data_IF_735412899812
#
_entry.id   IF_735412899812
#
_cell.length_a   1.000
_cell.length_b   1.000
_cell.length_c   1.000
_cell.angle_alpha   90.00
_cell.angle_beta   90.00
_cell.angle_gamma   90.00
#
_symmetry.space_group_name_H-M   'P 1'
#
loop_
_entity.id
_entity.type
_entity.pdbx_description
1 polymer ?
#
# COMPACT_ATOMS: atom_id res chain seq x y z
N UNK A 1 -8.86 -10.27 7.43
CA UNK A 1 -7.25 -11.07 7.44
C UNK A 1 -5.92 -10.56 7.78
N UNK A 2 -5.47 -10.89 8.70
CA UNK A 2 -4.10 -10.07 9.26
C UNK A 2 -2.75 -11.18 9.07
N UNK A 3 -1.91 -10.51 8.26
CA UNK A 3 -0.62 -11.17 7.29
C UNK A 3 0.31 -10.11 8.31
N UNK A 4 1.44 -10.86 9.30
CA UNK A 4 2.10 -10.15 9.62
C UNK A 4 3.59 -10.39 8.22
N UNK A 5 4.20 -9.69 7.65
CA UNK A 5 5.23 -9.89 7.00
C UNK A 5 6.65 -8.73 7.37
N UNK A 6 7.68 -9.32 7.63
CA UNK A 6 8.78 -8.50 8.31
C UNK A 6 9.83 -8.59 6.73
N UNK A 7 10.47 -7.95 6.12
CA UNK A 7 11.61 -8.25 5.35
C UNK A 7 12.77 -6.97 5.81
N UNK A 8 14.04 -7.83 5.57
CA UNK A 8 14.82 -7.44 6.33
C UNK A 8 15.73 -5.93 5.62
N UNK A 9 15.03 -5.46 4.46
CA UNK A 9 15.55 -4.66 3.73
C UNK A 9 15.01 -2.99 3.76
N UNK A 10 15.79 -1.78 4.04
CA UNK A 10 14.93 -0.22 4.08
C UNK A 10 13.73 -0.39 3.46
N UNK A 11 13.17 -1.22 2.80
CA UNK A 11 11.76 -0.99 1.99
C UNK A 11 10.56 -1.88 2.72
N UNK A 12 11.01 -2.40 4.31
CA UNK A 12 9.66 -3.29 4.88
C UNK A 12 9.52 -3.00 6.47
N UNK A 13 8.40 -2.81 6.14
CA UNK A 13 7.82 -2.19 8.01
C UNK A 13 6.12 -2.00 8.02
N UNK A 14 6.24 -2.69 9.29
CA UNK A 14 5.00 -3.05 9.80
C UNK A 14 3.77 -2.14 10.02
N UNK A 15 2.39 -2.58 9.59
CA UNK A 15 1.47 -1.84 9.27
C UNK A 15 -0.18 -2.57 9.68
N UNK A 16 -0.93 -2.49 10.41
CA UNK A 16 -2.35 -2.94 9.82
C UNK A 16 -3.55 -2.33 9.71
N UNK A 17 -4.35 -2.01 8.92
CA UNK A 17 -5.23 -1.36 8.48
C UNK A 17 -6.33 -2.49 8.68
N UNK A 18 -7.42 -1.94 9.05
CA UNK A 18 -9.17 -2.36 9.33
C UNK A 18 -10.10 -1.58 8.31
N UNK A 19 -10.77 -2.08 7.68
CA UNK A 19 -11.81 -1.54 7.11
C UNK A 19 -13.12 -1.84 7.56
N UNK A 20 -14.37 -1.13 8.19
CA UNK A 20 -15.81 -1.53 8.30
C UNK A 20 -16.20 -1.35 7.06
N UNK A 21 -16.96 -2.42 6.56
CA UNK A 21 -17.32 -2.35 4.79
C UNK A 21 -19.02 -2.68 5.40
N UNK A 22 -20.31 -1.86 4.55
CA UNK A 22 -21.48 -1.93 4.74
C UNK A 22 -21.78 -0.96 3.47
N UNK A 23 -22.76 -0.38 3.59
CA UNK A 23 -24.11 -0.06 2.35
C UNK A 23 -24.06 1.53 2.74
N UNK A 24 -23.91 2.53 2.09
CA UNK A 24 -24.33 3.59 1.90
C UNK A 24 -22.64 4.02 2.03
N UNK A 25 -22.07 3.79 2.25
CA UNK A 25 -20.10 4.32 2.36
C UNK A 25 -19.61 5.51 1.50
N UNK A 26 -19.19 6.27 2.64
CA UNK A 26 -18.28 7.63 1.73
C UNK A 26 -17.28 7.06 0.74
N UNK A 27 -17.02 6.01 0.76
CA UNK A 27 -16.20 5.38 -0.13
C UNK A 27 -16.54 4.13 -0.78
N UNK A 28 -17.09 4.32 -1.99
CA UNK A 28 -17.96 3.15 -2.28
C UNK A 28 -17.24 2.49 -4.23
N UNK A 29 -17.00 1.58 -3.70
CA UNK A 29 -16.67 0.40 -5.08
C UNK A 29 -17.28 1.12 -6.29
N UNK A 30 -16.30 0.95 -7.69
CA UNK A 30 -17.82 1.11 -9.00
C UNK A 30 -17.45 -0.52 -9.14
N UNK A 31 -17.94 -0.72 -8.96
CA UNK A 31 -18.19 -2.36 -8.69
C UNK A 31 -17.84 -3.14 -10.10
N UNK A 32 -18.23 -2.18 -11.24
CA UNK A 32 -18.14 -2.21 -12.75
C UNK A 32 -17.00 -2.16 -13.34
N UNK A 33 -15.93 -1.64 -12.68
CA UNK A 33 -14.66 -1.11 -13.36
C UNK A 33 -13.57 -1.80 -12.27
N UNK A 34 -13.43 -2.92 -12.56
CA UNK A 34 -12.69 -3.50 -12.05
C UNK A 34 -11.85 -4.34 -12.92
N UNK A 35 -10.32 -5.04 -13.03
CA UNK A 35 -9.34 -5.67 -13.70
C UNK A 35 -8.15 -6.45 -13.38
N UNK A 36 -8.37 -7.63 -13.24
CA UNK A 36 -7.49 -8.46 -13.02
C UNK A 36 -6.11 -9.11 -13.88
N UNK A 37 -4.98 -9.42 -13.13
CA UNK A 37 -4.47 -10.08 -13.78
C UNK A 37 -3.37 -10.62 -13.18
N UNK A 38 -3.15 -12.32 -13.05
CA UNK A 38 -2.60 -13.09 -12.48
C UNK A 38 -1.63 -14.01 -13.64
N UNK A 39 -0.67 -14.57 -13.11
CA UNK A 39 0.40 -15.36 -14.02
C UNK A 39 1.59 -15.80 -12.57
N UNK A 40 1.95 -17.14 -13.03
CA UNK A 40 2.82 -18.36 -12.30
C UNK A 40 4.07 -17.11 -12.91
N UNK A 41 5.35 -16.49 -11.77
CA UNK A 41 6.33 -15.97 -11.65
C UNK A 41 6.66 -16.85 -10.10
N UNK A 42 7.78 -16.44 -10.16
CA UNK A 42 8.85 -16.49 -9.32
C UNK A 42 9.64 -14.92 -8.92
N UNK A 43 8.88 -14.06 -8.73
CA UNK A 43 9.83 -12.65 -8.73
C UNK A 43 9.85 -12.47 -7.19
N UNK A 44 8.84 -12.82 -6.41
CA UNK A 44 9.24 -12.57 -5.35
C UNK A 44 8.30 -13.41 -4.30
N UNK A 45 8.86 -14.39 -3.59
CA UNK A 45 8.14 -16.30 -2.74
C UNK A 45 9.21 -16.06 -1.69
N UNK A 46 8.43 -16.43 -1.05
CA UNK A 46 8.93 -17.23 0.54
C UNK A 46 8.76 -19.07 0.95
N UNK A 47 10.06 -19.36 -0.07
CA UNK A 47 9.87 -20.81 -0.26
C UNK A 47 10.79 -21.82 1.43
N UNK A 48 11.42 -20.86 1.92
CA UNK A 48 11.92 -21.35 3.33
C UNK A 48 11.17 -21.06 4.42
N UNK A 49 10.50 -22.03 5.02
CA UNK A 49 9.45 -21.91 5.73
C UNK A 49 10.15 -21.53 7.38
N UNK A 50 11.15 -22.06 7.11
CA UNK A 50 11.82 -21.69 8.49
C UNK A 50 12.21 -20.34 8.69
N UNK A 51 12.55 -19.42 7.87
CA UNK A 51 13.13 -18.44 7.65
C UNK A 51 11.58 -17.23 7.41
N UNK A 52 11.77 -16.00 7.90
CA UNK A 52 10.89 -14.90 7.56
C UNK A 52 11.34 -14.38 6.13
N UNK A 53 12.10 -14.40 5.81
CA UNK A 53 13.39 -13.73 4.60
C UNK A 53 12.78 -14.59 3.40
N UNK A 54 12.24 -13.70 2.16
CA UNK A 54 11.64 -13.75 0.87
C UNK A 54 12.77 -13.88 0.44
N UNK A 55 12.72 -15.29 -0.92
CA UNK A 55 13.27 -15.01 -2.13
C UNK A 55 13.07 -14.08 -2.99
N UNK A 56 13.68 -13.34 -3.77
CA UNK A 56 13.81 -11.78 -4.23
C UNK A 56 14.63 -12.14 -5.52
N UNK A 57 14.03 -11.69 -6.72
CA UNK A 57 14.67 -11.34 -7.93
C UNK A 57 13.59 -9.89 -8.26
N UNK A 58 14.67 -8.76 -7.94
CA UNK A 58 14.46 -7.35 -7.81
C UNK A 58 13.96 -6.76 -9.19
N UNK A 59 15.04 -7.44 -10.47
CA UNK A 59 14.94 -7.04 -11.81
C UNK A 59 13.63 -7.52 -12.07
N UNK A 60 13.21 -8.97 -11.87
CA UNK A 60 11.97 -9.52 -12.37
C UNK A 60 11.02 -8.79 -11.54
N UNK A 61 10.72 -9.04 -10.39
CA UNK A 61 9.70 -8.08 -9.47
C UNK A 61 8.88 -6.87 -10.23
N UNK A 62 10.55 -5.75 -10.96
CA UNK A 62 9.89 -4.48 -11.41
C UNK A 62 8.92 -4.57 -12.61
N UNK A 63 9.75 -6.03 -13.55
CA UNK A 63 8.73 -6.24 -14.44
C UNK A 63 7.51 -6.61 -14.68
N UNK A 64 7.73 -7.45 -13.62
CA UNK A 64 6.16 -8.49 -13.19
C UNK A 64 5.19 -7.40 -12.64
N UNK A 65 5.72 -6.34 -11.58
CA UNK A 65 4.73 -5.46 -11.65
C UNK A 65 4.10 -4.52 -12.81
N UNK A 66 4.96 -3.66 -13.65
CA UNK A 66 4.61 -3.23 -14.65
C UNK A 66 4.05 -3.79 -16.02
N UNK A 67 4.20 -5.22 -15.99
CA UNK A 67 3.39 -5.62 -16.71
C UNK A 67 1.77 -6.33 -16.10
N UNK A 68 2.00 -6.26 -15.13
CA UNK A 68 0.57 -6.35 -14.84
C UNK A 68 0.39 -4.86 -14.33
N UNK A 69 0.69 -4.12 -14.08
CA UNK A 69 0.00 -2.61 -14.26
C UNK A 69 -0.56 -2.88 -15.82
N UNK A 70 0.36 -2.23 -16.78
CA UNK A 70 -0.61 -2.61 -18.13
C UNK A 70 -1.74 -3.28 -18.18
N UNK A 71 -1.61 -4.45 -18.33
CA UNK A 71 -2.34 -5.59 -17.96
C UNK A 71 -3.89 -5.35 -17.35
N UNK A 72 -4.08 -4.91 -16.55
CA UNK A 72 -4.83 -4.31 -15.23
C UNK A 72 -5.52 -3.18 -15.79
N UNK A 73 -4.53 -2.20 -16.35
CA UNK A 73 -5.09 -0.86 -17.28
C UNK A 73 -5.91 -0.81 -17.96
N UNK A 74 -5.35 -1.77 -19.40
CA UNK A 74 -5.79 -1.95 -20.48
C UNK A 74 -7.03 -2.52 -20.21
N UNK A 75 -7.61 -3.97 -19.66
CA UNK A 75 -8.80 -4.10 -19.18
C UNK A 75 -9.75 -3.47 -18.25
N UNK A 76 -8.74 -2.90 -17.03
CA UNK A 76 -9.51 -1.73 -16.73
C UNK A 76 -10.47 -0.74 -17.88
N UNK A 77 -9.56 -0.27 -18.53
CA UNK A 77 -10.18 0.40 -19.88
C UNK A 77 -11.25 0.54 -20.52
N UNK A 78 -10.80 -1.43 -21.54
CA UNK A 78 -11.70 -1.41 -21.87
C UNK A 78 -13.28 -1.61 -21.51
N UNK A 79 -13.17 -2.15 -19.72
CA UNK A 79 -14.72 -2.01 -19.25
C UNK A 79 -15.23 -0.81 -18.89
N UNK A 80 -14.70 0.21 -18.74
CA UNK A 80 -14.79 1.44 -18.79
C UNK A 80 -15.39 2.13 -19.95
N UNK A 81 -14.84 2.49 -21.02
CA UNK A 81 -15.03 2.40 -22.21
C UNK A 81 -16.59 1.61 -22.81
N UNK A 82 -16.42 -0.27 -22.35
CA UNK A 82 -18.01 -0.80 -22.97
C UNK A 82 -19.18 0.00 -21.86
N UNK A 83 -19.01 0.56 -20.62
CA UNK A 83 -20.14 0.80 -19.77
C UNK A 83 -20.36 2.21 -20.26
N UNK A 84 -19.62 3.28 -20.45
CA UNK A 84 -19.41 4.96 -20.41
C UNK A 84 -19.39 5.41 -21.73
N UNK A 85 -19.01 4.28 -23.03
CA UNK A 85 -18.97 4.54 -23.81
C UNK A 85 -18.18 6.03 -24.47
N UNK A 86 -16.99 6.04 -23.46
CA UNK A 86 -15.99 7.23 -23.90
C UNK A 86 -14.68 6.23 -23.39
N UNK A 87 -13.48 7.16 -24.02
CA UNK A 87 -12.26 6.67 -23.89
C UNK A 87 -11.75 6.87 -22.11
N UNK A 88 -11.20 5.89 -21.82
CA UNK A 88 -10.86 6.17 -20.42
C UNK A 88 -9.57 6.90 -20.60
N UNK A 89 -8.52 7.70 -19.26
CA UNK A 89 -7.40 7.81 -19.48
C UNK A 89 -7.50 8.59 -18.33
N UNK A 90 -5.98 8.61 -17.41
CA UNK A 90 -5.37 8.73 -16.17
C UNK A 90 -6.55 10.46 -16.10
N UNK A 91 -6.92 11.48 -16.99
CA UNK A 91 -7.32 12.57 -16.78
C UNK A 91 -8.34 12.05 -15.99
N UNK A 92 -9.60 10.73 -16.09
CA UNK A 92 -10.37 10.49 -15.59
C UNK A 92 -10.96 10.01 -14.20
N UNK A 93 -9.74 10.23 -13.51
CA UNK A 93 -9.32 9.71 -12.10
C UNK A 93 -8.60 11.05 -11.49
N UNK A 94 -9.06 11.59 -10.48
CA UNK A 94 -8.84 12.65 -9.85
C UNK A 94 -7.73 11.88 -8.60
N UNK A 95 -7.60 11.17 -8.43
CA UNK A 95 -6.36 10.15 -7.70
C UNK A 95 -6.18 9.16 -8.69
N UNK A 96 -4.45 8.56 -8.58
CA UNK A 96 -4.27 7.10 -8.73
C UNK A 96 -3.44 6.71 -7.49
N UNK A 97 -4.04 5.50 -6.69
CA UNK A 97 -2.93 4.84 -5.50
C UNK A 97 -2.59 3.64 -5.70
N UNK A 98 -1.24 3.49 -5.57
CA UNK A 98 -0.52 2.18 -5.91
C UNK A 98 -0.41 1.13 -4.36
N UNK A 99 -0.23 0.33 -4.75
CA UNK A 99 0.73 -0.73 -3.96
C UNK A 99 1.80 -0.08 -4.10
N UNK A 100 2.90 0.44 -2.66
CA UNK A 100 4.12 0.93 -2.37
C UNK A 100 4.87 0.95 -1.75
N UNK A 101 5.87 -0.21 -2.24
CA UNK A 101 6.94 -1.21 -1.85
C UNK A 101 7.65 -0.56 -1.28
N UNK A 102 8.13 0.81 -2.10
CA UNK A 102 8.90 1.85 -2.30
C UNK A 102 8.28 3.14 -3.02
N UNK A 103 8.55 4.85 -2.78
CA UNK A 103 8.18 5.59 -3.16
C UNK A 103 8.38 6.03 -4.70
N UNK A 104 9.85 5.36 -5.04
CA UNK A 104 10.27 5.53 -6.86
C UNK A 104 9.24 4.83 -7.69
N UNK A 105 8.66 3.40 -7.22
CA UNK A 105 8.29 2.47 -7.92
C UNK A 105 6.65 3.30 -8.43
N UNK A 106 6.28 4.13 -7.20
CA UNK A 106 5.12 4.47 -7.60
C UNK A 106 5.20 5.29 -8.44
N UNK A 107 6.40 6.23 -8.51
CA UNK A 107 6.33 7.25 -9.45
C UNK A 107 6.69 6.83 -11.05
N UNK A 108 7.42 5.64 -11.50
CA UNK A 108 7.62 4.77 -12.58
C UNK A 108 6.09 4.18 -12.49
N UNK A 109 5.37 3.82 -11.28
CA UNK A 109 4.14 3.31 -12.15
C UNK A 109 2.68 4.57 -12.90
N UNK A 110 3.02 5.75 -12.15
CA UNK A 110 1.63 6.23 -13.06
C UNK A 110 2.68 6.99 -14.21
N UNK A 111 3.81 7.05 -14.37
CA UNK A 111 4.20 7.65 -15.55
C UNK A 111 4.03 6.27 -16.67
N UNK A 112 3.99 4.88 -16.16
CA UNK A 112 4.07 4.05 -17.00
C UNK A 112 2.32 3.99 -17.66
N UNK A 113 1.65 4.31 -16.52
CA UNK A 113 0.32 4.70 -17.22
C UNK A 113 0.36 5.43 -18.29
N UNK A 114 0.68 6.84 -17.97
CA UNK A 114 0.73 7.76 -18.90
C UNK A 114 1.39 7.19 -20.11
N UNK A 115 2.42 6.75 -20.50
CA UNK A 115 2.93 6.16 -21.62
C UNK A 115 1.24 5.07 -22.10
N UNK A 116 1.06 4.07 -21.22
CA UNK A 116 0.04 3.48 -22.16
C UNK A 116 -1.33 4.53 -22.42
N UNK A 117 -1.45 5.74 -21.54
CA UNK A 117 -2.31 6.47 -22.47
C UNK A 117 -1.71 7.15 -24.22
N UNK A 118 -0.61 7.25 -23.85
CA UNK A 118 0.18 7.74 -25.33
C UNK A 118 0.23 6.35 -26.61
N UNK A 119 0.19 5.32 -25.79
CA UNK A 119 0.11 4.09 -26.71
C UNK A 119 -1.61 3.71 -27.41
N UNK A 120 -2.24 4.34 -26.70
CA UNK A 120 -3.98 4.35 -26.72
C UNK A 120 -4.21 5.78 -27.49
N UNK A 121 -3.31 6.41 -27.91
CA UNK A 121 -4.00 7.94 -28.61
C UNK A 121 -4.56 8.47 -27.38
N UNK A 122 -4.57 8.45 -26.08
CA UNK A 122 -5.97 9.27 -25.79
C UNK A 122 -5.45 11.01 -25.97
N UNK A 123 -6.37 11.54 -25.78
CA UNK A 123 -6.83 12.86 -25.92
C UNK A 123 -6.04 13.57 -24.99
N UNK A 124 -6.01 13.17 -23.40
CA UNK A 124 -5.29 13.52 -22.42
C UNK A 124 -3.56 13.84 -22.55
N UNK A 125 -2.88 13.36 -24.03
CA UNK A 125 -1.73 12.92 -24.15
C UNK A 125 -1.51 14.10 -24.85
N UNK A 126 -1.12 15.59 -24.51
CA UNK A 126 -0.66 16.65 -25.62
C UNK A 126 0.25 16.48 -26.49
N UNK A 127 0.54 17.59 -27.31
CA UNK A 127 1.29 17.04 -28.58
C UNK A 127 2.69 17.14 -28.31
N UNK A 128 3.16 18.01 -27.02
CA UNK A 128 4.83 17.75 -26.96
C UNK A 128 5.26 16.64 -26.38
N UNK A 129 3.98 15.86 -25.37
CA UNK A 129 4.18 15.10 -24.82
C UNK A 129 4.44 13.27 -25.68
N UNK A 130 3.51 13.19 -26.97
CA UNK A 130 3.56 12.86 -28.44
C UNK A 130 4.72 12.91 -28.98
N UNK A 131 5.42 13.99 -29.34
CA UNK A 131 6.82 13.77 -29.84
C UNK A 131 7.65 13.25 -29.17
N UNK A 132 7.60 13.65 -27.78
CA UNK A 132 8.52 13.02 -26.63
C UNK A 132 8.74 11.58 -26.58
N UNK A 133 7.62 10.98 -26.66
CA UNK A 133 7.19 9.68 -26.73
C UNK A 133 7.19 8.51 -28.01
N UNK A 134 7.36 9.20 -29.26
CA UNK A 134 7.40 9.10 -30.39
C UNK A 134 8.28 7.96 -30.58
N UNK A 135 9.42 8.15 -29.86
CA UNK A 135 10.96 7.44 -30.33
C UNK A 135 10.45 6.20 -29.55
N UNK A 136 10.01 5.83 -28.81
CA UNK A 136 9.11 4.71 -27.80
C UNK A 136 8.75 3.74 -28.66
N UNK A 137 7.46 4.25 -29.43
CA UNK A 137 6.39 3.83 -29.78
C UNK A 137 6.68 2.39 -30.26
N UNK A 138 7.70 1.94 -30.75
CA UNK A 138 7.99 0.81 -31.50
C UNK A 138 8.73 0.01 -30.51
N UNK A 139 9.05 0.20 -29.44
CA UNK A 139 9.61 -1.01 -27.92
C UNK A 139 8.67 -1.97 -28.27
N UNK A 140 9.15 -3.55 -28.21
CA UNK A 140 8.78 -4.36 -27.69
C UNK A 140 8.09 -4.07 -25.94
N UNK A 141 7.31 -5.11 -25.62
CA UNK A 141 6.82 -4.75 -24.18
C UNK A 141 7.82 -5.31 -23.04
N UNK A 142 8.69 -6.10 -23.23
CA UNK A 142 10.07 -6.63 -22.87
C UNK A 142 10.98 -5.23 -22.78
N UNK A 143 11.21 -4.64 -24.11
CA UNK A 143 12.67 -3.62 -24.55
C UNK A 143 11.82 -2.56 -23.22
N UNK A 144 10.30 -2.25 -23.49
CA UNK A 144 9.87 -1.08 -23.01
C UNK A 144 9.98 -1.04 -20.82
N UNK A 145 9.93 -2.28 -20.99
CA UNK A 145 10.38 -2.37 -19.24
C UNK A 145 11.56 -2.10 -18.48
N UNK A 146 12.61 -2.17 -19.66
CA UNK A 146 13.96 -2.40 -18.93
C UNK A 146 14.27 -0.93 -19.56
N UNK A 147 14.27 -0.40 -20.82
CA UNK A 147 13.98 0.77 -20.92
C UNK A 147 14.28 2.21 -19.70
N UNK A 148 15.48 3.01 -19.42
CA UNK A 148 15.61 3.81 -18.66
C UNK A 148 15.44 5.37 -19.43
N UNK A 149 15.75 4.96 -20.77
CA UNK A 149 15.17 6.60 -21.39
C UNK A 149 13.57 6.94 -21.13
N UNK A 150 13.10 5.82 -21.77
CA UNK A 150 11.44 5.50 -21.71
C UNK A 150 11.27 6.05 -20.36
N UNK A 151 11.39 5.35 -19.10
CA UNK A 151 11.11 5.78 -17.91
C UNK A 151 11.54 7.30 -17.45
N UNK A 152 12.30 7.63 -17.57
CA UNK A 152 13.15 9.24 -17.30
C UNK A 152 12.21 10.18 -18.45
N UNK A 153 11.80 10.04 -19.76
CA UNK A 153 11.17 10.58 -20.49
C UNK A 153 9.30 10.78 -20.33
N UNK A 154 8.67 9.48 -19.44
CA UNK A 154 7.52 9.32 -19.32
C UNK A 154 7.18 10.23 -17.72
N UNK A 155 8.28 10.10 -16.45
CA UNK A 155 8.46 10.76 -15.29
C UNK A 155 8.06 11.80 -15.82
N UNK A 156 9.17 13.07 -16.54
CA UNK A 156 9.38 13.85 -16.64
C UNK A 156 7.93 14.80 -17.08
N UNK A 157 7.52 14.12 -18.22
CA UNK A 157 6.15 14.56 -18.90
C UNK A 157 5.12 14.33 -17.95
N UNK A 158 5.19 13.29 -16.66
CA UNK A 158 3.65 12.75 -15.91
C UNK A 158 4.13 13.64 -14.76
N UNK A 159 5.26 14.83 -14.71
CA UNK A 159 5.13 15.05 -13.27
C UNK A 159 4.15 15.84 -12.82
N UNK A 160 3.87 16.99 -13.67
CA UNK A 160 2.52 17.86 -13.14
C UNK A 160 1.82 16.76 -12.40
N UNK A 161 1.31 16.07 -13.29
CA UNK A 161 -0.36 15.13 -12.98
C UNK A 161 0.26 14.34 -12.28
N UNK A 162 1.60 13.70 -11.41
CA UNK A 162 2.03 13.43 -10.33
C UNK A 162 1.84 13.69 -9.29
N UNK A 163 2.41 14.88 -9.42
CA UNK A 163 1.81 15.37 -7.84
C UNK A 163 0.75 16.29 -7.61
N UNK A 164 -0.25 16.66 -8.94
CA UNK A 164 -1.56 16.25 -8.19
C UNK A 164 -2.36 14.92 -8.05
N UNK A 165 -2.28 13.71 -8.53
CA UNK A 165 -3.25 12.79 -8.64
C UNK A 165 -2.76 11.92 -7.99
N UNK A 166 -0.87 12.33 -7.78
CA UNK A 166 -0.63 10.73 -6.54
C UNK A 166 0.26 11.01 -5.74
N UNK A 167 0.95 11.85 -5.33
CA UNK A 167 1.86 12.96 -4.45
C UNK A 167 1.30 12.85 -3.12
N UNK A 168 -0.49 13.23 -3.16
CA UNK A 168 -1.31 12.92 -1.69
C UNK A 168 -1.65 11.54 -1.14
N UNK A 169 -1.19 10.46 -2.01
CA UNK A 169 -1.40 9.17 -1.50
C UNK A 169 0.44 8.76 -0.80
N UNK A 170 1.11 9.66 -0.85
CA UNK A 170 2.68 9.23 -0.53
C UNK A 170 2.98 9.54 0.92
N UNK A 171 2.35 10.05 1.59
CA UNK A 171 2.38 10.28 3.27
C UNK A 171 2.66 8.95 4.04
N UNK A 172 1.96 8.50 4.18
CA UNK A 172 2.14 7.45 5.31
C UNK A 172 3.36 6.31 4.26
N UNK A 173 3.41 5.88 3.42
CA UNK A 173 4.62 4.98 2.01
C UNK A 173 5.67 5.66 2.63
N UNK A 174 5.96 6.63 2.48
CA UNK A 174 7.29 7.28 3.12
C UNK A 174 7.38 7.53 3.96
N UNK A 175 6.97 7.91 4.72
CA UNK A 175 7.15 7.99 6.81
C UNK A 175 7.24 6.63 7.28
N UNK A 176 6.35 5.43 6.56
CA UNK A 176 6.40 4.46 7.39
C UNK A 176 7.44 3.00 6.79
N UNK A 177 6.88 3.04 5.29
CA UNK A 177 7.57 2.06 4.34
C UNK A 177 6.92 1.24 3.77
N UNK A 178 6.99 -0.35 3.28
CA UNK A 178 6.49 -1.24 2.57
C UNK A 178 5.31 -2.22 3.79
N UNK A 179 3.92 -1.63 3.88
CA UNK A 179 3.48 -2.60 4.83
C UNK A 179 2.67 -3.85 4.02
N UNK A 180 3.32 -3.94 3.03
CA UNK A 180 2.47 -5.13 2.14
C UNK A 180 1.23 -4.88 1.93
N UNK A 181 0.57 -6.19 2.17
CA UNK A 181 -0.86 -5.60 1.91
C UNK A 181 -1.55 -4.61 1.98
N UNK A 182 -1.24 -4.11 3.30
CA UNK A 182 -1.83 -2.64 4.05
C UNK A 182 -1.04 -1.56 3.42
N UNK A 183 -0.03 -1.24 2.42
CA UNK A 183 0.50 -0.61 1.85
C UNK A 183 -0.35 0.62 0.65
N UNK A 184 -1.09 -0.35 -0.26
CA UNK A 184 -2.35 0.38 -0.62
C UNK A 184 -2.99 0.92 0.18
N UNK A 185 -3.71 0.31 1.20
CA UNK A 185 -4.30 1.44 1.80
C UNK A 185 -4.09 2.01 2.63
N UNK A 186 -2.95 1.99 3.27
CA UNK A 186 -2.27 3.32 3.65
C UNK A 186 -2.07 4.63 2.96
N UNK A 187 -1.92 4.14 1.50
CA UNK A 187 -1.19 5.33 0.47
C UNK A 187 -3.22 5.90 0.58
N UNK A 188 -4.29 5.16 0.44
CA UNK A 188 -5.30 5.02 0.41
C UNK A 188 -5.84 6.63 1.26
N UNK A 189 -5.30 6.03 2.36
CA UNK A 189 -5.43 6.68 4.07
C UNK A 189 -5.17 8.25 3.77
N UNK A 190 -3.63 8.24 3.41
CA UNK A 190 -3.24 9.22 2.50
C UNK A 190 -4.02 10.51 2.14
N UNK A 191 -3.96 9.97 1.01
CA UNK A 191 -5.25 10.60 0.41
C UNK A 191 -6.18 11.13 1.27
N UNK A 192 -7.01 10.75 1.99
CA UNK A 192 -8.30 10.67 2.40
C UNK A 192 -7.52 11.76 3.64
N UNK A 193 -6.67 11.71 4.09
CA UNK A 193 -5.93 12.63 5.68
C UNK A 193 -5.85 14.07 4.87
N UNK A 194 -4.82 14.16 3.61
CA UNK A 194 -4.59 15.06 3.00
C UNK A 194 -5.81 15.60 2.69
N UNK A 195 -7.16 14.75 1.98
CA UNK A 195 -7.27 15.86 0.80
C UNK A 195 -9.49 15.70 1.19
N UNK A 196 -9.53 15.21 2.43
CA UNK A 196 -11.13 14.56 2.99
C UNK A 196 -12.09 16.08 2.18
N UNK A 197 -12.02 17.19 2.42
CA UNK A 197 -12.37 18.33 2.09
C UNK A 197 -12.56 18.55 0.83
N UNK A 198 -12.26 18.02 0.21
CA UNK A 198 -12.25 18.20 -1.77
C UNK A 198 -12.88 16.76 -2.19
N UNK A 199 -12.42 15.87 -1.43
CA UNK A 199 -12.93 14.24 -2.20
C UNK A 199 -14.63 14.07 -2.64
N UNK A 200 -15.06 14.83 -2.39
CA UNK A 200 -16.49 14.61 -2.47
C UNK A 200 -17.05 14.39 -3.94
N UNK A 201 -17.53 13.51 -4.26
CA UNK A 201 -17.70 13.33 -6.08
C UNK A 201 -16.80 12.88 -7.06
N UNK A 202 -15.51 12.77 -5.98
CA UNK A 202 -14.35 11.82 -7.14
C UNK A 202 -14.34 10.98 -6.91
N UNK A 203 -13.53 10.85 -8.00
CA UNK A 203 -13.19 8.82 -8.44
C UNK A 203 -11.26 8.45 -8.22
N UNK A 204 -11.20 7.78 -7.38
CA UNK A 204 -10.13 7.32 -6.67
C UNK A 204 -10.12 5.92 -7.56
N UNK A 205 -8.80 5.87 -8.69
CA UNK A 205 -8.23 4.31 -8.81
C UNK A 205 -7.17 3.69 -8.12
N UNK A 206 -6.83 2.53 -8.10
CA UNK A 206 -6.74 1.67 -6.91
C UNK A 206 -5.68 0.76 -7.91
N UNK A 207 -4.50 0.55 -7.78
CA UNK A 207 -3.45 -0.40 -8.03
C UNK A 207 -2.88 -1.57 -7.07
N UNK A 208 -3.57 -2.50 -7.21
CA UNK A 208 -3.19 -3.53 -5.60
C UNK A 208 -2.42 -4.79 -6.27
N UNK A 209 -0.78 -4.97 -5.95
CA UNK A 209 -0.02 -5.99 -6.79
C UNK A 209 0.58 -6.94 -5.38
N UNK A 210 0.66 -7.90 -5.69
CA UNK A 210 1.23 -9.25 -5.02
C UNK A 210 2.09 -9.86 -5.78
N UNK A 211 3.19 -9.83 -5.48
CA UNK A 211 3.95 -11.35 -5.94
C UNK A 211 3.71 -12.40 -6.48
N UNK A 212 4.59 -13.25 -6.89
CA UNK A 212 3.80 -15.19 -7.30
C UNK A 212 3.02 -15.29 -8.84
N UNK A 213 2.05 -13.98 -9.21
CA UNK A 213 1.65 -12.64 -8.95
C UNK A 213 0.18 -12.63 -8.96
N UNK A 214 -0.18 -11.93 -8.50
CA UNK A 214 -1.64 -11.48 -8.58
C UNK A 214 -2.12 -9.90 -8.13
N UNK A 215 -2.83 -9.53 -9.07
CA UNK A 215 -3.07 -7.78 -9.18
C UNK A 215 -4.56 -7.65 -9.28
N UNK A 216 -4.76 -6.13 -9.17
CA UNK A 216 -6.40 -5.96 -9.56
C UNK A 216 -5.88 -4.74 -9.48
N UNK A 217 -6.62 -3.88 -10.61
CA UNK A 217 -6.94 -2.49 -10.32
C UNK A 217 -8.43 -2.47 -10.59
N UNK A 218 -8.75 -1.10 -9.71
CA UNK A 218 -10.31 -1.08 -9.76
C UNK A 218 -10.32 0.19 -9.12
N UNK A 219 -11.30 0.85 -8.67
CA UNK A 219 -12.00 2.11 -8.26
C UNK A 219 -12.73 2.19 -7.60
N UNK A 220 -12.70 3.72 -6.52
CA UNK A 220 -13.73 4.13 -5.63
C UNK A 220 -14.41 5.96 -5.89
N UNK A 221 -15.73 5.46 -6.12
CA UNK A 221 -16.58 6.68 -5.93
C UNK A 221 -16.62 7.50 -4.55
N UNK A 222 -15.98 8.69 -4.49
CA UNK A 222 -16.19 9.18 -2.92
C UNK A 222 -16.94 9.97 -2.80
N UNK A 223 -17.93 9.95 -1.62
CA UNK A 223 -18.82 11.07 -1.38
C UNK A 223 -18.59 11.67 0.38
N UNK A 224 -19.40 13.05 1.12
CA UNK A 224 -18.85 13.48 2.11
C UNK A 224 -19.66 11.88 2.74
N UNK A 225 -20.66 11.34 2.72
CA UNK A 225 -21.44 10.57 3.69
C UNK A 225 -22.40 11.37 4.51
N UNK A 226 -22.43 10.41 5.99
CA UNK A 226 -22.69 11.05 7.25
C UNK A 226 -21.84 10.67 8.48
N UNK A 227 -21.97 11.58 9.53
CA UNK A 227 -21.42 10.76 10.69
C UNK A 227 -21.86 9.57 11.36
N UNK A 228 -21.45 8.24 11.65
CA UNK A 228 -20.01 8.62 12.19
C UNK A 228 -19.19 8.38 10.41
N UNK A 229 -19.55 7.88 9.52
CA UNK A 229 -18.62 7.49 8.24
C UNK A 229 -19.21 8.30 7.61
N UNK A 230 -18.24 9.26 7.52
CA UNK A 230 -18.10 10.86 6.58
C UNK A 230 -16.69 10.67 6.31
N UNK A 231 -16.21 11.37 5.12
CA UNK A 231 -14.91 11.35 5.12
C UNK A 231 -13.90 12.24 5.94
N UNK A 232 -14.28 13.35 6.50
CA UNK A 232 -14.36 14.28 7.66
C UNK A 232 -13.66 13.60 9.16
N UNK A 233 -15.06 13.42 9.62
CA UNK A 233 -14.56 12.00 10.43
C UNK A 233 -13.66 10.93 10.76
N UNK A 234 -13.93 9.97 9.48
CA UNK A 234 -12.29 9.02 8.78
C UNK A 234 -11.14 9.82 9.39
N UNK A 235 -10.64 11.19 8.44
CA UNK A 235 -9.79 11.84 8.37
C UNK A 235 -9.32 12.20 9.93
N UNK A 236 -10.36 12.66 10.86
CA UNK A 236 -9.92 13.18 12.01
C UNK A 236 -9.55 11.72 12.69
N UNK A 237 -10.34 10.59 12.77
CA UNK A 237 -9.95 9.35 13.72
C UNK A 237 -8.86 8.63 13.59
N UNK A 238 -8.07 8.98 11.92
CA UNK A 238 -6.82 8.45 11.69
C UNK A 238 -5.65 8.69 12.50
N UNK A 239 -6.27 10.28 12.35
CA UNK A 239 -5.06 11.34 13.34
C UNK A 239 -3.59 10.80 12.91
N UNK A 240 -3.42 10.78 11.34
CA UNK A 240 -1.87 10.66 11.29
C UNK A 240 -0.51 11.89 11.60
N UNK A 241 -1.23 12.87 11.84
CA UNK A 241 0.08 13.79 12.29
C UNK A 241 0.44 13.09 13.25
N UNK A 242 -0.61 13.39 14.68
CA UNK A 242 -0.36 12.76 16.32
C UNK A 242 0.13 11.73 16.10
N UNK A 243 0.20 10.64 15.20
CA UNK A 243 0.48 8.94 15.32
C UNK A 243 1.82 8.96 14.85
N UNK A 244 2.31 9.71 13.60
CA UNK A 244 3.50 10.12 12.99
C UNK A 244 4.59 10.59 13.82
N UNK A 245 3.71 11.90 14.87
CA UNK A 245 4.81 12.64 15.77
C UNK A 245 4.93 11.82 17.41
N UNK A 246 4.42 11.26 17.60
CA UNK A 246 4.71 10.05 18.71
C UNK A 246 5.11 9.20 18.24
N UNK A 247 5.84 9.09 18.01
CA UNK A 247 6.79 7.73 17.09
C UNK A 247 8.11 8.18 17.71
N UNK A 248 8.86 7.02 17.94
CA UNK A 248 10.23 7.03 18.95
C UNK A 248 11.31 6.72 18.04
N UNK A 249 12.06 7.91 17.58
CA UNK A 249 13.58 7.31 16.62
C UNK A 249 13.98 6.24 17.36
N UNK A 250 14.74 5.60 16.54
CA UNK A 250 16.20 4.80 16.89
C UNK A 250 17.22 4.75 16.56
N UNK A 251 18.65 4.57 16.98
CA UNK A 251 19.49 4.23 16.14
C UNK A 251 19.63 3.15 15.52
N UNK A 252 20.48 3.01 14.14
CA UNK A 252 20.36 2.02 13.57
C UNK A 252 20.98 0.69 13.44
N UNK A 253 22.35 1.08 14.74
CA UNK A 253 22.70 -0.20 15.82
C UNK A 253 21.47 -0.70 16.30
N UNK A 254 20.61 -0.13 16.99
CA UNK A 254 19.81 -0.61 18.20
C UNK A 254 18.91 -0.96 17.26
N UNK A 255 18.34 -0.34 15.85
CA UNK A 255 17.88 -1.32 15.17
C UNK A 255 17.76 -3.06 14.08
N UNK A 256 19.12 -2.89 13.97
CA UNK A 256 20.10 -4.07 13.97
C UNK A 256 19.91 -5.13 14.32
N UNK A 257 20.15 -4.61 15.69
CA UNK A 257 19.79 -5.92 16.98
C UNK A 257 18.16 -5.88 17.26
N UNK A 258 17.48 -5.21 16.78
CA UNK A 258 16.23 -6.21 16.90
C UNK A 258 16.08 -6.62 16.05
N UNK A 259 16.28 -6.55 14.75
CA UNK A 259 16.39 -7.22 13.64
C UNK A 259 16.77 -8.69 14.23
N UNK A 260 17.71 -8.91 14.33
CA UNK A 260 18.44 -10.15 14.87
C UNK A 260 17.79 -10.96 16.22
N UNK A 261 17.28 -10.51 16.88
CA UNK A 261 16.38 -10.76 18.00
C UNK A 261 14.80 -11.41 17.28
N UNK A 262 14.35 -10.59 16.34
CA UNK A 262 13.18 -11.14 15.66
C UNK A 262 13.66 -12.59 14.91
N UNK A 263 14.65 -12.34 14.61
CA UNK A 263 15.09 -13.58 13.89
C UNK A 263 15.16 -14.68 14.70
N UNK A 264 15.65 -14.57 15.81
CA UNK A 264 15.97 -15.33 16.59
C UNK A 264 14.46 -16.25 17.07
N UNK A 265 13.10 -15.49 17.59
CA UNK A 265 12.33 -15.30 17.44
C UNK A 265 11.24 -16.01 16.77
N UNK A 266 11.33 -16.23 15.62
CA UNK A 266 10.95 -16.67 14.08
C UNK A 266 10.72 -18.26 14.49
N UNK A 267 9.78 -18.07 14.14
CA UNK A 267 8.87 -19.93 13.75
C UNK A 267 10.14 -20.70 15.80
N UNK A 268 10.13 -19.67 17.02
CA UNK A 268 10.48 -20.19 18.27
C UNK A 268 9.56 -20.11 19.66
N UNK A 269 9.60 -21.06 20.14
CA UNK A 269 8.81 -21.51 21.50
C UNK A 269 9.54 -21.57 22.67
N UNK A 270 8.84 -21.43 24.01
CA UNK A 270 9.40 -21.31 25.27
C UNK A 270 10.34 -19.74 25.55
N UNK A 271 9.76 -18.67 25.45
CA UNK A 271 10.55 -17.15 25.44
C UNK A 271 9.47 -16.39 26.05
N UNK A 272 9.35 -15.17 26.71
CA UNK A 272 8.87 -14.50 27.28
C UNK A 272 9.14 -13.41 26.74
N UNK A 273 8.85 -12.34 26.89
CA UNK A 273 9.52 -11.38 25.78
C UNK A 273 9.80 -10.19 26.87
N UNK A 274 10.58 -8.52 26.27
CA UNK A 274 10.94 -7.95 26.72
C UNK A 274 9.65 -6.94 27.79
N UNK A 275 9.48 -7.28 29.20
CA UNK A 275 8.48 -6.15 29.94
C UNK A 275 8.40 -4.80 29.47
N UNK A 276 9.27 -4.62 29.26
CA UNK A 276 9.50 -2.98 28.78
C UNK A 276 8.36 -2.50 27.73
N UNK A 277 7.60 -2.13 28.43
CA UNK A 277 6.07 -1.48 27.29
C UNK A 277 6.39 -0.58 27.30
N UNK A 278 7.16 1.21 27.81
CA UNK A 278 7.46 2.45 27.61
C UNK A 278 6.85 2.85 26.28
N UNK A 279 7.46 2.35 25.38
CA UNK A 279 7.44 3.08 24.39
C UNK A 279 5.80 2.77 23.47
N UNK A 280 5.03 1.93 23.89
CA UNK A 280 3.60 1.71 23.46
C UNK A 280 2.50 2.57 23.81
N UNK A 281 2.18 3.09 22.93
CA UNK A 281 0.63 3.85 23.48
C UNK A 281 -0.02 3.19 24.21
N UNK A 282 -1.09 3.54 24.99
CA UNK A 282 -1.92 2.78 25.74
C UNK A 282 -2.95 2.49 24.51
N UNK A 283 -3.52 0.98 25.23
CA UNK A 283 -4.68 0.41 24.53
C UNK A 283 -3.69 -0.59 23.18
N UNK A 284 -2.44 -0.44 22.95
CA UNK A 284 -1.51 -1.32 22.34
C UNK A 284 -1.52 -2.60 22.88
N UNK A 285 -1.85 -3.95 22.29
CA UNK A 285 -1.51 -5.39 22.27
C UNK A 285 -0.45 -5.54 22.29
N UNK A 286 0.32 -6.01 22.76
CA UNK A 286 1.34 -6.78 22.83
C UNK A 286 1.82 -8.73 23.07
N UNK A 287 2.72 -8.87 22.54
CA UNK A 287 2.81 -10.08 22.85
C UNK A 287 3.54 -10.88 23.75
N UNK A 288 2.88 -11.00 25.44
CA UNK A 288 3.69 -11.06 26.12
C UNK A 288 4.61 -12.44 27.01
N UNK A 289 4.20 -13.73 25.81
CA UNK A 289 5.19 -14.97 25.81
C UNK A 289 4.67 -15.78 24.95
N UNK A 290 5.15 -17.10 24.03
CA UNK A 290 4.64 -18.23 23.64
C UNK A 290 5.72 -19.51 24.25
N UNK A 291 4.78 -20.17 24.13
CA UNK A 291 5.11 -21.55 25.51
C UNK A 291 4.93 -22.42 24.96
N UNK A 292 5.45 -23.63 25.28
CA UNK A 292 6.37 -24.92 24.43
C UNK A 292 5.30 -25.64 23.43
N UNK A 293 4.26 -25.27 23.65
CA UNK A 293 3.16 -25.54 22.50
C UNK A 293 3.13 -25.30 21.70
N UNK A 294 3.90 -23.83 21.62
CA UNK A 294 3.73 -22.37 20.89
C UNK A 294 2.65 -21.76 20.51
N UNK A 295 2.00 -21.49 21.91
CA UNK A 295 0.93 -20.56 21.76
C UNK A 295 1.34 -19.61 22.29
N UNK A 296 1.03 -18.41 22.27
CA UNK A 296 0.99 -17.03 22.04
C UNK A 296 -0.41 -16.50 22.92
N UNK A 297 0.23 -16.04 23.48
CA UNK A 297 -0.30 -15.09 24.99
C UNK A 297 -0.09 -13.42 24.46
N UNK A 298 -1.23 -12.58 24.83
CA UNK A 298 -1.18 -11.55 25.16
C UNK A 298 -1.64 -10.78 25.96
N UNK A 299 -0.97 -9.24 26.29
CA UNK A 299 -1.93 -7.90 26.88
C UNK A 299 -2.48 -7.19 26.52
N UNK A 300 -3.12 -5.80 27.05
CA UNK A 300 -3.29 -4.64 26.40
C UNK A 300 -2.80 -3.99 27.24
N UNK A 301 -1.91 -2.47 27.28
CA UNK A 301 -0.86 -1.51 27.77
C UNK A 301 -2.87 -1.06 28.03
N UNK A 302 -2.67 -0.77 29.33
CA UNK A 302 -3.62 -0.05 30.35
C UNK A 302 -2.67 1.74 30.47
N UNK A 303 -3.58 2.75 30.33
CA UNK A 303 -3.49 3.79 31.02
C UNK A 303 -2.96 3.64 32.12
N UNK A 304 -2.36 4.13 32.93
CA UNK A 304 -1.39 4.18 34.14
C UNK A 304 -2.01 4.78 35.51
N UNK A 305 -3.04 5.37 35.34
CA UNK A 305 -3.77 5.96 36.30
C UNK A 305 -5.29 5.47 36.03
N UNK A 306 -5.89 5.00 36.61
CA UNK A 306 -7.60 4.97 37.36
C UNK A 306 -7.53 4.28 38.52
N UNK A 307 -7.89 4.91 39.94
CA UNK A 307 -8.26 4.44 41.29
C UNK A 307 -7.63 3.47 41.98
N UNK A 308 -6.10 3.59 41.59
CA UNK A 308 -4.82 2.90 42.72
C UNK A 308 -5.42 1.53 43.26
N UNK A 309 -5.74 0.62 42.16
CA UNK A 309 -6.37 -0.96 41.51
C UNK A 309 -5.36 -1.15 40.72
N UNK A 310 -4.43 -1.99 40.58
CA UNK A 310 -4.24 -2.79 39.45
C UNK A 310 -4.99 -4.37 39.19
N UNK A 311 -5.80 -3.44 38.22
CA UNK A 311 -6.69 -4.55 37.01
C UNK A 311 -5.59 -5.11 36.36
N UNK A 312 -5.30 -6.34 36.71
CA UNK A 312 -4.77 -7.03 35.69
C UNK A 312 -5.65 -7.91 34.82
N UNK A 313 -5.68 -7.10 33.31
CA UNK A 313 -6.36 -7.80 32.12
C UNK A 313 -6.36 -9.01 32.00
N UNK A 314 -7.50 -10.36 32.52
CA UNK A 314 -7.19 -11.45 32.20
C UNK A 314 -6.72 -11.77 30.67
N UNK A 315 -5.33 -12.38 30.07
CA UNK A 315 -4.69 -12.63 28.94
C UNK A 315 -6.09 -13.23 27.99
N UNK A 316 -5.60 -13.09 27.11
CA UNK A 316 -7.05 -13.35 25.92
C UNK A 316 -5.87 -14.63 25.02
N UNK A 317 -5.63 -15.84 25.45
CA UNK A 317 -5.63 -16.79 24.63
C UNK A 317 -6.09 -16.92 23.47
N UNK A 318 -5.22 -17.22 22.29
CA UNK A 318 -6.05 -17.62 20.76
C UNK A 318 -4.90 -18.68 21.03
N UNK A 319 -5.96 -20.00 21.19
CA UNK A 319 -5.41 -20.95 20.47
C UNK A 319 -6.13 -21.20 19.04
N UNK A 320 -5.20 -21.79 18.26
CA UNK A 320 -5.89 -22.66 17.11
C UNK A 320 -6.56 -23.81 17.78
#
# INVERSE_FOLDING_TARGET
MLWWDSCPVELCELGRKSMLIGPNAPISFESKYRASHMAHVYDFYKPDLASEYPVVDGKLSQTCYLMALDSCYRQYCAKYEKLVGEQFSISDADYCVFHSPYNKLVQKSFARLYFNDFMRNCSSVDNDAKEKLQPFANLTSEESYQSRDLEKGSQQLAKHLYDIKVQPSTLLPKQIGNMYTASLYAALASVIYNKHASLSGQRIVMFSYGSGLTSTMFSFKLNEGQHPFSLTNIASVLDVTAKLESRHVTSPEKFIDTLKLMEHRYGAKDFETSKDISLLPPGTFYLTKVDSMYRRFYEKKTDGIVDGKIKCSNGIANGH
#
